data_IF_285709570471
#
_entry.id   IF_285709570471
#
_cell.length_a   1.000
_cell.length_b   1.000
_cell.length_c   1.000
_cell.angle_alpha   90.00
_cell.angle_beta   90.00
_cell.angle_gamma   90.00
#
_symmetry.space_group_name_H-M   'P 1'
#
loop_
_entity.id
_entity.type
_entity.pdbx_description
1 polymer ?
#
# COMPACT_ATOMS: atom_id res chain seq x y z
N UNK A 1 12.07 -15.62 8.75
CA UNK A 1 10.25 -15.87 9.30
C UNK A 1 10.94 -15.10 10.87
N UNK A 2 10.36 -14.27 11.21
CA UNK A 2 10.28 -13.98 12.53
C UNK A 2 9.49 -15.01 13.77
N UNK A 3 10.49 -15.05 13.97
CA UNK A 3 9.79 -15.96 14.97
C UNK A 3 9.19 -15.97 16.61
N UNK A 4 8.85 -14.87 16.73
CA UNK A 4 7.95 -14.34 17.81
C UNK A 4 6.86 -13.23 17.78
N UNK A 5 6.06 -13.43 16.85
CA UNK A 5 5.20 -12.76 16.47
C UNK A 5 4.08 -12.96 18.13
N UNK A 6 3.58 -12.43 18.45
CA UNK A 6 2.05 -12.20 19.27
C UNK A 6 0.90 -11.61 19.10
N UNK A 7 0.06 -12.85 18.60
CA UNK A 7 -1.03 -12.56 17.87
C UNK A 7 -1.16 -12.78 16.56
N UNK A 8 -2.36 -12.27 15.66
CA UNK A 8 -2.11 -12.57 13.96
C UNK A 8 -1.16 -11.85 13.33
N UNK A 9 -1.13 -12.69 12.54
CA UNK A 9 0.43 -12.44 11.40
C UNK A 9 -0.63 -11.21 10.25
N UNK A 10 0.06 -9.86 10.32
CA UNK A 10 -0.41 -9.43 9.46
C UNK A 10 -0.48 -9.36 8.11
N UNK A 11 -1.77 -9.32 7.45
CA UNK A 11 -1.98 -9.72 5.90
C UNK A 11 -1.88 -10.89 5.76
N UNK A 12 -1.97 -11.57 6.41
CA UNK A 12 -2.61 -13.39 6.27
C UNK A 12 -3.40 -13.54 5.91
N UNK A 13 -4.71 -12.79 6.17
CA UNK A 13 -5.80 -12.95 5.49
C UNK A 13 -5.64 -12.68 3.97
N UNK A 14 -5.13 -12.04 3.25
CA UNK A 14 -4.70 -11.14 2.24
C UNK A 14 -4.15 -12.23 1.06
N UNK A 15 -5.18 -12.35 0.00
CA UNK A 15 -4.26 -13.52 -0.60
C UNK A 15 -2.99 -13.26 -1.54
N UNK A 16 -2.77 -11.80 -1.78
CA UNK A 16 -1.82 -11.05 -2.38
C UNK A 16 -0.08 -11.14 -1.20
N UNK A 17 -0.71 -11.16 -0.24
CA UNK A 17 0.40 -10.61 1.18
C UNK A 17 1.91 -11.43 0.46
N UNK A 18 2.01 -12.17 0.00
CA UNK A 18 3.30 -13.08 -0.33
C UNK A 18 4.21 -12.22 -1.63
N UNK A 19 3.29 -11.41 -2.24
CA UNK A 19 3.72 -10.17 -3.36
C UNK A 19 4.32 -9.00 -2.36
N UNK A 20 4.01 -8.73 -1.47
CA UNK A 20 4.03 -7.57 -0.43
C UNK A 20 5.54 -8.14 -0.06
N UNK A 21 5.44 -9.08 0.51
CA UNK A 21 6.78 -9.80 1.21
C UNK A 21 7.83 -10.06 0.34
N UNK A 22 7.58 -10.07 -0.89
CA UNK A 22 8.20 -10.31 -2.35
C UNK A 22 9.29 -8.61 -2.40
N UNK A 23 8.40 -7.82 -2.47
CA UNK A 23 8.41 -6.40 -2.32
C UNK A 23 9.16 -5.65 -1.70
N UNK A 24 9.03 -6.41 -0.30
CA UNK A 24 9.64 -5.57 0.91
C UNK A 24 10.99 -6.57 1.07
N UNK A 25 11.14 -7.55 0.93
CA UNK A 25 12.40 -8.37 0.77
C UNK A 25 13.54 -7.98 -0.67
N UNK A 26 12.96 -7.51 -1.98
CA UNK A 26 13.35 -7.05 -2.40
C UNK A 26 14.21 -5.65 -2.12
N UNK A 27 13.45 -4.82 -1.39
CA UNK A 27 13.91 -3.53 -0.94
C UNK A 27 14.98 -3.45 0.25
N UNK A 28 14.58 -4.87 1.34
CA UNK A 28 15.80 -4.87 2.07
C UNK A 28 17.07 -5.59 1.19
N UNK A 29 17.21 -6.06 0.68
CA UNK A 29 18.14 -6.91 -0.17
C UNK A 29 19.17 -5.18 -0.99
N UNK A 30 18.59 -4.87 -1.40
CA UNK A 30 18.80 -3.54 -2.13
C UNK A 30 19.40 -2.18 -1.21
N UNK A 31 19.32 -2.60 -0.25
CA UNK A 31 20.14 -1.57 0.83
C UNK A 31 20.23 -0.33 0.95
N UNK A 32 19.24 0.44 0.23
CA UNK A 32 18.71 1.95 -0.01
C UNK A 32 17.91 2.12 0.53
N UNK A 33 17.43 3.30 1.46
CA UNK A 33 16.67 3.87 2.27
C UNK A 33 15.53 4.27 1.16
N UNK A 34 16.10 4.73 -0.19
CA UNK A 34 14.95 5.01 -1.10
C UNK A 34 14.17 4.10 -1.51
N UNK A 35 14.66 2.93 -1.68
CA UNK A 35 14.16 1.37 -2.01
C UNK A 35 13.05 1.12 -0.77
N UNK A 36 13.33 1.07 -0.07
CA UNK A 36 12.53 1.22 1.19
C UNK A 36 11.27 2.17 0.91
N UNK A 37 11.34 3.19 1.18
CA UNK A 37 10.56 4.30 0.82
C UNK A 37 9.42 4.35 -0.27
N UNK A 38 10.03 3.98 -1.59
CA UNK A 38 9.78 3.68 -2.41
C UNK A 38 8.78 2.16 -2.63
N UNK A 39 9.17 1.25 -1.91
CA UNK A 39 8.36 -0.08 -1.84
C UNK A 39 7.09 0.54 -0.88
N UNK A 40 7.06 0.61 0.23
CA UNK A 40 6.27 1.48 1.25
C UNK A 40 5.47 1.98 0.79
N UNK A 41 5.54 3.00 -0.10
CA UNK A 41 4.89 4.22 -1.55
C UNK A 41 3.87 3.36 -1.79
N UNK A 42 4.29 2.39 -2.64
CA UNK A 42 3.67 1.77 -3.46
C UNK A 42 2.82 0.24 -3.13
N UNK A 43 3.10 0.13 -1.91
CA UNK A 43 2.51 -0.99 -0.89
C UNK A 43 1.14 -0.19 -0.51
N UNK A 44 1.04 1.06 -0.02
CA UNK A 44 0.09 1.85 0.75
C UNK A 44 -0.83 2.21 -1.02
N UNK A 45 -0.47 2.17 -1.66
CA UNK A 45 -1.04 2.75 -2.96
C UNK A 45 -1.60 1.54 -3.27
N UNK A 46 -1.53 0.18 -3.42
CA UNK A 46 -2.09 -1.05 -3.41
C UNK A 46 -3.38 -1.25 -2.66
N UNK A 47 -2.59 -0.90 -1.54
CA UNK A 47 -3.78 -1.00 -0.15
C UNK A 47 -5.32 0.01 -0.40
N UNK A 48 -4.61 1.23 -0.70
CA UNK A 48 -6.35 2.01 -1.35
C UNK A 48 -6.74 1.10 -2.50
N UNK A 49 -6.48 0.96 -3.53
CA UNK A 49 -7.08 0.16 -4.51
C UNK A 49 -7.62 -1.30 -3.72
N UNK A 50 -7.27 -2.44 -3.09
CA UNK A 50 -7.90 -3.07 -2.16
C UNK A 50 -9.05 -2.66 -1.68
N UNK A 51 -8.67 -1.67 -0.60
CA UNK A 51 -9.76 -0.93 0.63
C UNK A 51 -11.10 -0.47 -0.46
N UNK A 52 -10.86 -0.04 -2.08
CA UNK A 52 -11.69 0.50 -2.49
C UNK A 52 -12.82 -0.57 -3.27
N UNK A 53 -14.14 -0.49 -3.06
CA UNK A 53 -15.39 -0.94 -3.84
C UNK A 53 -15.69 -0.49 -4.51
N UNK A 54 -16.24 -1.35 -5.83
CA UNK A 54 -16.46 -0.69 -7.13
C UNK A 54 -15.62 0.16 -7.82
N UNK A 55 -14.37 -0.38 -7.43
CA UNK A 55 -13.49 0.53 -8.34
C UNK A 55 -13.77 0.15 -9.93
N UNK A 56 -14.36 -0.83 -10.95
CA UNK A 56 -15.16 -0.89 -12.20
C UNK A 56 -15.61 0.71 -12.03
N UNK A 57 -16.68 1.23 -11.43
CA UNK A 57 -17.58 2.05 -11.64
C UNK A 57 -16.65 3.60 -11.81
N UNK A 58 -15.45 3.73 -11.74
CA UNK A 58 -14.15 4.55 -11.32
C UNK A 58 -12.81 4.86 -12.37
N UNK A 59 -13.72 3.36 -13.36
CA UNK A 59 -12.34 3.07 -14.31
C UNK A 59 -13.20 3.86 -15.69
N UNK A 60 -12.07 5.26 -15.98
CA UNK A 60 -12.60 6.27 -17.04
C UNK A 60 -11.42 5.66 -18.60
N UNK A 61 -11.72 5.46 -19.63
CA UNK A 61 -10.89 5.35 -21.00
C UNK A 61 -10.79 6.64 -20.96
N UNK A 62 -9.51 7.51 -20.64
CA UNK A 62 -8.75 8.51 -21.45
C UNK A 62 -8.80 8.31 -22.93
N UNK A 63 -9.46 9.55 -23.35
CA UNK A 63 -8.62 9.65 -25.14
C UNK A 63 -7.71 9.93 -25.59
N UNK A 64 -6.91 10.29 -24.45
CA UNK A 64 -5.62 10.78 -24.81
C UNK A 64 -4.45 9.86 -24.51
N UNK A 65 -5.16 8.36 -24.18
CA UNK A 65 -3.72 7.40 -23.84
C UNK A 65 -3.51 6.89 -24.97
N UNK A 66 -2.17 6.53 -25.06
CA UNK A 66 -1.74 6.00 -26.39
C UNK A 66 -2.40 4.70 -26.24
N UNK A 67 -2.45 4.03 -27.34
CA UNK A 67 -3.42 3.00 -28.00
C UNK A 67 -2.76 1.67 -27.22
N UNK A 68 -1.40 1.52 -26.96
CA UNK A 68 -0.63 0.27 -26.17
C UNK A 68 -1.58 0.19 -24.84
N UNK A 69 -2.23 1.18 -24.16
CA UNK A 69 -2.75 1.00 -22.89
C UNK A 69 -4.41 1.33 -23.03
N UNK A 70 -4.93 -0.10 -22.11
CA UNK A 70 -6.44 -0.31 -22.74
C UNK A 70 -7.44 0.43 -21.73
N UNK A 71 -6.94 1.01 -20.57
CA UNK A 71 -7.88 1.92 -19.47
C UNK A 71 -6.97 2.61 -18.50
N UNK A 72 -7.30 3.77 -17.76
CA UNK A 72 -6.81 4.37 -16.66
C UNK A 72 -7.36 4.04 -15.70
N UNK A 73 -6.96 3.97 -14.65
CA UNK A 73 -7.30 3.75 -13.15
C UNK A 73 -6.85 5.15 -12.35
N UNK A 74 -7.76 6.03 -12.18
CA UNK A 74 -7.29 7.44 -11.63
C UNK A 74 -7.34 6.86 -9.86
N UNK A 75 -6.15 6.95 -9.59
CA UNK A 75 -5.89 6.61 -8.08
C UNK A 75 -5.69 8.21 -7.34
N UNK A 76 -5.27 8.98 -8.08
CA UNK A 76 -5.42 10.75 -7.41
C UNK A 76 -6.07 11.24 -8.83
N UNK A 77 -7.03 11.98 -8.43
CA UNK A 77 -7.93 13.22 -9.51
C UNK A 77 -7.31 13.68 -10.45
N UNK A 78 -6.27 13.14 -11.30
CA UNK A 78 -5.14 13.74 -12.00
C UNK A 78 -5.18 12.69 -13.29
N UNK A 79 -5.07 12.99 -14.64
CA UNK A 79 -4.95 12.34 -15.59
C UNK A 79 -3.68 12.38 -15.85
N UNK A 80 -3.05 11.74 -15.68
CA UNK A 80 -1.25 11.74 -16.65
C UNK A 80 -1.54 11.62 -18.08
N UNK A 81 -1.96 10.88 -19.03
CA UNK A 81 -2.05 10.81 -20.41
C UNK A 81 -2.65 12.32 -20.43
N UNK A 82 -3.21 12.57 -19.79
CA UNK A 82 -3.99 14.66 -20.72
C UNK A 82 -2.37 15.01 -20.30
N UNK A 83 -2.10 15.47 -19.18
CA UNK A 83 -0.65 16.55 -18.82
C UNK A 83 0.55 15.75 -20.28
N UNK A 84 0.48 15.03 -20.16
CA UNK A 84 1.39 14.21 -21.19
C UNK A 84 1.20 14.45 -22.62
N UNK A 85 0.11 14.58 -23.15
CA UNK A 85 -0.24 14.83 -24.54
C UNK A 85 -0.99 15.83 -24.79
N UNK A 86 -1.47 16.70 -23.56
CA UNK A 86 -2.29 18.02 -24.06
C UNK A 86 -1.88 18.68 -23.11
N UNK A 87 -0.71 18.85 -21.99
CA UNK A 87 0.07 19.26 -21.31
C UNK A 87 -0.80 20.36 -20.53
N UNK A 88 -1.83 19.43 -20.04
CA UNK A 88 -2.72 20.18 -19.27
C UNK A 88 -3.14 18.75 -17.67
N UNK A 89 -3.48 19.00 -16.87
CA UNK A 89 -3.77 18.43 -15.45
C UNK A 89 -5.38 18.42 -15.42
N UNK A 90 -5.96 17.67 -15.82
CA UNK A 90 -8.04 17.25 -16.52
C UNK A 90 -7.86 16.35 -14.85
N UNK A 91 -9.17 16.62 -14.75
CA UNK A 91 -9.48 15.91 -12.83
C UNK A 91 -10.20 14.67 -13.84
N UNK A 92 -10.34 13.47 -12.89
CA UNK A 92 -10.43 12.54 -12.92
C UNK A 92 -12.06 12.21 -11.89
N UNK A 93 -12.44 11.15 -12.34
CA UNK A 93 -13.65 10.99 -10.80
C UNK A 93 -13.09 10.13 -9.79
N UNK A 94 -11.98 10.45 -9.12
CA UNK A 94 -11.67 9.22 -7.94
C UNK A 94 -12.18 8.37 -7.39
N UNK A 95 -12.05 6.80 -6.97
CA UNK A 95 -13.14 6.19 -5.50
C UNK A 95 -12.43 6.76 -4.90
N UNK A 96 -13.40 6.81 -3.40
CA UNK A 96 -12.97 6.93 -2.19
C UNK A 96 -13.24 5.51 -1.74
N UNK A 97 -12.02 4.97 -0.76
CA UNK A 97 -11.86 3.40 0.00
C UNK A 97 -12.64 3.87 0.97
N UNK A 98 -13.38 2.77 1.51
CA UNK A 98 -14.24 2.97 2.59
C UNK A 98 -13.29 2.79 3.76
N UNK A 99 -13.25 4.14 4.86
CA UNK A 99 -12.45 3.92 5.56
C UNK A 99 -12.16 3.25 6.69
N UNK A 100 -13.18 2.49 7.16
CA UNK A 100 -12.88 1.28 8.18
C UNK A 100 -11.90 0.20 7.18
N UNK A 101 -11.83 -0.06 6.14
CA UNK A 101 -11.12 -1.08 5.72
C UNK A 101 -9.73 -0.53 5.07
N UNK A 102 -9.72 0.74 4.85
CA UNK A 102 -8.56 1.14 4.60
C UNK A 102 -7.84 1.39 5.70
N UNK A 103 -7.87 1.61 7.13
CA UNK A 103 -7.54 1.81 8.57
C UNK A 103 -7.18 0.84 8.64
N UNK A 104 -8.15 -0.67 8.43
CA UNK A 104 -7.19 -1.58 9.03
C UNK A 104 -6.14 -2.42 7.86
N UNK A 105 -6.59 -2.04 6.94
CA UNK A 105 -5.49 -2.69 5.79
C UNK A 105 -3.73 -2.05 5.79
N UNK A 106 -4.27 -0.14 5.92
CA UNK A 106 -2.56 0.22 6.24
C UNK A 106 -1.92 -0.10 7.02
N UNK A 107 -2.43 -0.30 8.42
CA UNK A 107 -1.83 -0.95 9.69
C UNK A 107 -1.53 -2.22 9.43
N UNK A 108 -2.10 -2.93 8.87
CA UNK A 108 -1.55 -4.68 8.43
C UNK A 108 -0.45 -4.60 7.75
N UNK A 109 -0.29 -3.31 6.74
CA UNK A 109 0.59 -3.15 5.95
C UNK A 109 1.90 -2.54 6.46
N UNK A 110 1.69 -1.52 7.58
CA UNK A 110 2.71 -0.77 8.41
C UNK A 110 3.58 -2.02 9.13
N UNK A 111 2.48 -2.72 10.00
CA UNK A 111 3.18 -4.02 11.11
C UNK A 111 3.93 -5.10 10.00
N UNK A 112 3.95 -5.38 8.65
CA UNK A 112 4.52 -6.30 7.94
C UNK A 112 5.77 -5.74 7.52
N UNK A 113 5.53 -4.41 7.06
CA UNK A 113 7.03 -3.79 6.60
C UNK A 113 7.67 -3.73 8.17
N UNK A 114 7.29 -3.07 9.13
CA UNK A 114 8.26 -2.78 10.28
C UNK A 114 8.77 -4.36 10.61
N UNK A 115 7.89 -5.44 10.32
CA UNK A 115 8.47 -6.62 10.93
C UNK A 115 9.86 -6.97 10.33
N UNK A 116 9.92 -6.90 8.84
CA UNK A 116 10.52 -7.45 7.86
C UNK A 116 11.92 -6.54 7.35
N UNK A 117 11.34 -5.14 7.63
CA UNK A 117 12.79 -3.97 7.63
C UNK A 117 14.00 -4.28 8.83
N UNK A 118 12.82 -4.68 10.04
CA UNK A 118 13.97 -4.25 11.37
C UNK A 118 13.95 -5.83 11.88
N UNK A 119 14.39 -6.70 12.12
CA UNK A 119 14.39 -7.56 12.41
C UNK A 119 14.77 -8.22 14.04
N UNK A 120 15.56 -6.77 14.36
CA UNK A 120 15.41 -6.74 15.90
C UNK A 120 14.70 -6.91 16.74
N UNK A 121 13.26 -6.62 16.13
CA UNK A 121 11.99 -6.35 16.77
C UNK A 121 11.71 -7.80 17.36
N UNK A 122 11.65 -7.87 18.94
CA UNK A 122 11.13 -9.08 19.59
C UNK A 122 9.73 -8.87 19.43
N UNK A 123 9.02 -8.31 19.54
CA UNK A 123 7.25 -8.25 19.08
C UNK A 123 6.80 -7.25 18.50
N UNK A 124 5.72 -7.44 17.29
CA UNK A 124 5.31 -6.29 16.73
C UNK A 124 3.62 -6.34 17.80
N UNK A 125 3.10 -5.82 18.40
CA UNK A 125 1.99 -5.64 18.72
C UNK A 125 0.73 -4.59 18.35
N UNK A 126 -0.02 -5.19 17.51
CA UNK A 126 -1.43 -3.75 17.31
C UNK A 126 -2.37 -3.79 18.23
N UNK A 127 -2.22 -2.51 18.56
CA UNK A 127 -3.20 -2.04 19.75
C UNK A 127 -4.27 -1.12 19.14
N UNK A 128 -5.52 -1.35 18.79
CA UNK A 128 -6.15 -0.56 18.08
C UNK A 128 -6.92 -0.02 19.38
N UNK A 129 -7.65 1.60 19.22
CA UNK A 129 -7.73 2.47 20.53
C UNK A 129 -7.26 3.53 20.67
N UNK A 130 -7.68 4.63 20.07
CA UNK A 130 -6.95 6.34 20.46
C UNK A 130 -5.55 6.21 21.67
N UNK A 131 -5.06 5.57 21.83
CA UNK A 131 -3.59 6.05 22.38
C UNK A 131 -2.56 5.28 22.08
N UNK A 132 -1.80 5.88 21.07
CA UNK A 132 0.05 5.83 20.90
C UNK A 132 0.66 3.89 20.19
N UNK A 133 0.54 4.19 18.92
CA UNK A 133 1.64 3.09 18.14
C UNK A 133 0.56 2.03 17.71
N UNK A 134 0.48 1.85 16.41
CA UNK A 134 0.66 0.35 15.61
C UNK A 134 1.59 -0.58 16.14
N UNK A 135 2.37 -0.52 16.68
CA UNK A 135 4.24 -1.01 16.57
C UNK A 135 4.66 -0.60 18.05
N UNK A 136 5.36 -1.33 18.96
CA UNK A 136 6.08 -0.47 20.01
C UNK A 136 7.33 -1.42 20.11
N UNK A 137 8.61 -0.95 19.96
CA UNK A 137 9.87 -1.99 20.33
C UNK A 137 9.90 -2.44 21.37
N UNK A 138 9.80 -3.44 21.70
CA UNK A 138 10.37 -3.75 23.32
C UNK A 138 11.77 -4.35 23.53
N UNK A 139 12.61 -3.55 23.79
CA UNK A 139 13.88 -3.90 24.20
C UNK A 139 14.11 -4.88 25.57
N UNK A 140 14.47 -5.81 25.45
CA UNK A 140 14.75 -6.42 26.23
C UNK A 140 16.47 -5.91 27.09
#
# INVERSE_FOLDING_TARGET
MIQNYKGKIPLVEYPWHKHIDRLVGWAVLHHSEYSKAFCYDLAMSLAFIDATSGLEDYIEICRNCPDSFNAHVGFINMCSPCYEYTDKWVYQKAAKPQSGTLGKLSSEIILRFISMIFPKFESVLSIGGTETADAINILS
#
